data_IF_751308838256
#
_entry.id   IF_751308838256
#
_cell.length_a   1.000
_cell.length_b   1.000
_cell.length_c   1.000
_cell.angle_alpha   90.00
_cell.angle_beta   90.00
_cell.angle_gamma   90.00
#
_symmetry.space_group_name_H-M   'P 1'
#
loop_
_entity.id
_entity.type
_entity.pdbx_description
1 polymer ?
#
# COMPACT_ATOMS: atom_id res chain seq x y z
N UNK A 1 -2.06 27.88 14.12
CA UNK A 1 -2.26 27.54 15.71
C UNK A 1 -3.39 26.37 15.40
N UNK A 2 -3.12 25.46 16.92
CA UNK A 2 -4.20 24.58 17.01
C UNK A 2 -3.54 23.26 16.27
N UNK A 3 -2.00 22.54 17.27
CA UNK A 3 -1.49 21.35 17.12
C UNK A 3 -2.61 20.49 17.82
N UNK A 4 -3.33 19.81 17.37
CA UNK A 4 -3.84 18.86 18.23
C UNK A 4 -3.26 17.67 18.27
N UNK A 5 -3.09 16.87 19.52
CA UNK A 5 -2.50 16.21 20.28
C UNK A 5 -2.74 14.94 19.44
N UNK A 6 -1.93 14.56 18.35
CA UNK A 6 -2.09 13.38 18.48
C UNK A 6 -2.07 11.74 19.29
N UNK A 7 -2.96 11.17 19.78
CA UNK A 7 -2.15 10.21 20.44
C UNK A 7 -1.02 8.92 20.28
N UNK A 8 -0.76 8.97 21.33
CA UNK A 8 0.72 7.81 21.11
C UNK A 8 0.19 6.67 20.12
N UNK A 9 0.47 6.69 18.92
CA UNK A 9 0.52 5.96 18.02
C UNK A 9 1.80 5.59 18.01
N UNK A 10 1.95 4.35 17.77
CA UNK A 10 3.47 3.49 17.83
C UNK A 10 3.74 3.96 16.53
N UNK A 11 4.56 4.89 16.24
CA UNK A 11 4.99 5.10 14.88
C UNK A 11 6.20 4.20 14.63
N UNK A 12 5.79 3.41 13.81
CA UNK A 12 7.15 2.24 13.37
C UNK A 12 7.43 2.62 12.32
N UNK A 13 9.08 2.80 11.96
CA UNK A 13 10.03 3.02 11.20
C UNK A 13 9.19 2.52 9.37
N UNK A 14 9.59 3.33 8.70
CA UNK A 14 8.81 3.09 7.41
C UNK A 14 9.37 1.83 6.72
N UNK A 15 10.83 1.17 7.38
CA UNK A 15 11.79 0.51 6.48
C UNK A 15 11.13 -1.22 7.42
N UNK A 16 10.98 -0.69 8.78
CA UNK A 16 10.08 -1.89 9.38
C UNK A 16 9.19 -2.05 8.79
N UNK A 17 8.27 -1.32 8.22
CA UNK A 17 7.19 -1.98 7.36
C UNK A 17 7.16 -2.64 6.36
N UNK A 18 8.24 -2.01 5.66
CA UNK A 18 7.95 -2.54 4.30
C UNK A 18 9.13 -4.08 4.35
N UNK A 19 9.84 -4.14 5.69
CA UNK A 19 10.29 -5.38 5.52
C UNK A 19 9.24 -6.39 6.11
N UNK A 20 8.34 -5.95 7.16
CA UNK A 20 7.41 -6.86 7.23
C UNK A 20 6.32 -7.13 6.34
N UNK A 21 5.95 -6.05 5.67
CA UNK A 21 5.39 -7.00 4.38
C UNK A 21 6.12 -7.95 3.43
N UNK A 22 7.39 -7.82 3.38
CA UNK A 22 8.41 -8.59 2.57
C UNK A 22 8.48 -9.77 3.50
N UNK A 23 8.75 -10.08 4.71
CA UNK A 23 8.50 -11.60 5.48
C UNK A 23 6.94 -12.24 5.57
N UNK A 24 5.97 -10.93 5.75
CA UNK A 24 4.13 -11.33 5.38
C UNK A 24 4.21 -12.33 4.39
N UNK A 25 5.01 -11.65 3.42
CA UNK A 25 4.68 -11.92 1.46
C UNK A 25 5.35 -13.47 1.54
N UNK A 26 6.73 -13.40 2.25
CA UNK A 26 7.40 -14.74 2.04
C UNK A 26 6.67 -15.68 3.81
N UNK A 27 5.94 -15.68 4.10
CA UNK A 27 5.91 -16.66 4.92
C UNK A 27 4.17 -16.91 4.89
N UNK A 28 3.53 -15.97 4.17
CA UNK A 28 2.36 -16.88 3.08
C UNK A 28 2.56 -17.66 1.89
N UNK A 29 3.50 -17.26 1.59
CA UNK A 29 3.90 -18.30 0.35
C UNK A 29 4.13 -19.94 0.93
N UNK A 30 5.24 -19.84 2.12
CA UNK A 30 5.96 -20.89 2.55
C UNK A 30 5.26 -22.01 3.87
N UNK A 31 3.80 -21.19 4.41
CA UNK A 31 2.80 -21.82 5.01
C UNK A 31 2.10 -23.07 4.27
N UNK A 32 2.16 -24.22 5.11
CA UNK A 32 2.06 -25.04 4.42
C UNK A 32 0.90 -25.56 5.18
N UNK A 33 -0.26 -25.07 6.17
CA UNK A 33 -1.77 -25.20 6.40
C UNK A 33 -2.32 -23.90 6.60
N UNK A 34 -3.70 -24.10 6.59
CA UNK A 34 -4.35 -23.62 6.53
C UNK A 34 -4.51 -22.85 8.04
N UNK A 35 -4.36 -23.75 8.85
CA UNK A 35 -4.02 -23.18 10.34
C UNK A 35 -3.25 -22.13 10.51
N UNK A 36 -1.66 -22.08 9.66
CA UNK A 36 -1.06 -21.24 9.79
C UNK A 36 -1.30 -20.05 9.22
N UNK A 37 -2.15 -19.94 8.36
CA UNK A 37 -2.68 -18.60 7.88
C UNK A 37 -3.74 -17.83 8.72
N UNK A 38 -4.35 -18.80 9.53
CA UNK A 38 -5.70 -18.13 10.25
C UNK A 38 -4.31 -17.41 11.61
N UNK A 39 -3.68 -18.06 11.99
CA UNK A 39 -2.55 -17.59 13.15
C UNK A 39 -1.54 -16.41 12.97
N UNK A 40 -1.13 -16.19 11.13
CA UNK A 40 -0.42 -15.37 10.63
C UNK A 40 -1.55 -13.96 10.47
N UNK A 41 -2.91 -13.89 10.23
CA UNK A 41 -3.82 -13.06 9.80
C UNK A 41 -4.60 -12.89 11.01
N UNK A 42 -4.01 -13.64 12.09
CA UNK A 42 -4.69 -13.12 14.07
C UNK A 42 -3.84 -11.97 13.99
N UNK A 43 -2.24 -12.50 14.23
CA UNK A 43 -1.49 -11.67 14.06
C UNK A 43 -1.00 -9.91 13.84
N UNK A 44 -1.85 -10.04 12.28
CA UNK A 44 -1.91 -8.83 11.67
C UNK A 44 -2.86 -8.66 12.14
N UNK A 45 -3.75 -8.45 12.39
CA UNK A 45 -5.04 -7.95 13.72
C UNK A 45 -4.09 -7.61 14.74
N UNK A 46 -3.90 -8.20 15.83
CA UNK A 46 -3.09 -7.82 16.59
C UNK A 46 -2.25 -6.64 16.67
N UNK A 47 -1.33 -6.84 15.26
CA UNK A 47 -0.33 -5.55 15.27
C UNK A 47 -1.16 -4.63 14.46
N UNK A 48 -2.08 -4.55 13.56
CA UNK A 48 -2.82 -3.22 13.68
C UNK A 48 -3.80 -2.56 14.91
N UNK A 49 -4.40 -3.91 15.38
CA UNK A 49 -4.79 -3.13 16.95
C UNK A 49 -4.12 -1.78 17.41
N UNK A 50 -2.74 -2.75 17.26
CA UNK A 50 -1.72 -1.57 18.36
C UNK A 50 -1.19 -0.42 17.47
N UNK A 51 -1.27 -0.37 16.39
CA UNK A 51 -1.51 0.87 15.14
C UNK A 51 -2.94 1.67 15.34
N UNK A 52 -3.86 1.48 16.28
CA UNK A 52 -4.69 2.10 16.98
C UNK A 52 -5.62 2.27 15.11
N UNK A 53 -5.73 1.71 14.55
CA UNK A 53 -6.40 1.78 13.26
C UNK A 53 -7.72 0.44 13.35
N UNK A 54 -8.20 0.28 15.10
CA UNK A 54 -9.51 -0.91 15.47
C UNK A 54 -10.63 -1.17 14.07
N UNK A 55 -11.23 0.06 13.89
CA UNK A 55 -12.15 -0.07 12.49
C UNK A 55 -11.82 -0.26 11.52
N UNK A 56 -10.58 -0.39 10.97
CA UNK A 56 -10.32 -1.17 9.58
C UNK A 56 -10.11 -2.82 10.24
N UNK A 57 -9.10 -3.08 11.25
CA UNK A 57 -8.84 -4.42 11.86
C UNK A 57 -10.01 -5.07 11.90
N UNK A 58 -11.29 -4.42 12.39
CA UNK A 58 -12.89 -5.64 12.64
C UNK A 58 -12.82 -5.43 11.60
N UNK A 59 -13.06 -4.60 10.47
CA UNK A 59 -13.73 -5.20 9.14
C UNK A 59 -13.03 -5.81 8.41
N UNK A 60 -11.56 -5.82 8.52
CA UNK A 60 -11.09 -7.11 7.90
C UNK A 60 -11.20 -8.39 8.43
N UNK A 61 -11.12 -8.23 9.69
CA UNK A 61 -11.20 -9.92 10.50
C UNK A 61 -12.83 -10.59 10.02
N UNK A 62 -14.01 -9.47 10.12
CA UNK A 62 -15.05 -9.71 9.88
C UNK A 62 -15.12 -10.35 8.48
N UNK A 63 -14.40 -9.46 7.64
CA UNK A 63 -14.89 -10.40 5.97
C UNK A 63 -14.34 -11.76 6.00
N UNK A 64 -12.74 -11.86 6.98
CA UNK A 64 -11.96 -12.60 6.74
C UNK A 64 -12.99 -13.71 7.19
N UNK A 65 -13.58 -13.50 8.85
CA UNK A 65 -14.66 -14.70 9.16
C UNK A 65 -15.44 -15.55 8.05
N UNK A 66 -16.10 -14.51 7.34
CA UNK A 66 -17.51 -14.90 6.13
C UNK A 66 -16.30 -16.02 5.28
N UNK A 67 -14.89 -15.26 4.67
CA UNK A 67 -14.69 -16.12 3.87
C UNK A 67 -14.06 -17.55 4.61
N UNK A 68 -13.82 -17.87 5.52
CA UNK A 68 -13.62 -19.11 6.35
C UNK A 68 -15.02 -20.26 6.27
N UNK A 69 -15.77 -18.97 6.88
CA UNK A 69 -17.28 -20.09 6.94
C UNK A 69 -17.50 -20.23 5.57
N UNK A 70 -17.60 -19.61 4.93
CA UNK A 70 -17.72 -20.29 3.37
C UNK A 70 -16.78 -21.81 3.16
N UNK A 71 -15.55 -20.90 3.58
CA UNK A 71 -14.51 -22.37 3.38
C UNK A 71 -14.76 -23.93 3.80
N UNK A 72 -15.66 -23.56 5.22
CA UNK A 72 -16.01 -24.87 5.86
C UNK A 72 -17.63 -25.54 5.21
N UNK A 73 -18.22 -24.31 5.21
CA UNK A 73 -19.80 -24.80 4.14
C UNK A 73 -19.05 -25.35 2.68
N UNK A 74 -18.53 -25.33 2.04
CA UNK A 74 -18.12 -25.57 0.62
C UNK A 74 -17.40 -27.09 1.16
N UNK A 75 -16.67 -26.82 2.25
CA UNK A 75 -16.02 -28.29 2.51
C UNK A 75 -16.92 -29.90 2.72
N UNK A 76 -18.24 -28.88 3.81
CA UNK A 76 -19.08 -29.93 4.04
C UNK A 76 -20.44 -30.32 3.40
N UNK A 77 -20.79 -29.54 2.16
CA UNK A 77 -21.79 -30.16 1.12
C UNK A 77 -21.49 -30.61 -0.36
N UNK A 78 -20.37 -29.86 -0.75
CA UNK A 78 -19.52 -30.61 -2.04
C UNK A 78 -18.81 -31.58 -2.12
N UNK A 79 -18.89 -32.53 -2.75
CA UNK A 79 -17.96 -33.99 -3.03
C UNK A 79 -18.02 -34.01 -4.43
N UNK A 80 -16.48 -33.51 -4.87
CA UNK A 80 -16.06 -34.02 -6.52
C UNK A 80 -15.09 -33.16 -6.44
N UNK A 81 -14.81 -32.95 -8.16
CA UNK A 81 -13.88 -31.96 -8.71
C UNK A 81 -13.97 -30.83 -8.40
N UNK A 82 -15.18 -30.00 -8.47
CA UNK A 82 -15.78 -28.87 -8.45
C UNK A 82 -14.93 -28.64 -6.41
N UNK A 83 -14.91 -29.55 -5.33
CA UNK A 83 -14.74 -28.73 -4.61
C UNK A 83 -13.19 -28.66 -4.40
N UNK A 84 -12.01 -29.52 -5.15
CA UNK A 84 -11.02 -29.08 -5.63
C UNK A 84 -10.51 -28.02 -5.87
N UNK A 85 -11.87 -27.48 -6.37
CA UNK A 85 -11.14 -25.94 -7.53
C UNK A 85 -11.45 -25.00 -7.03
N UNK A 86 -12.40 -24.83 -5.78
CA UNK A 86 -13.19 -24.48 -5.01
C UNK A 86 -12.13 -23.85 -3.80
N UNK A 87 -11.58 -24.90 -3.32
CA UNK A 87 -10.57 -25.02 -2.48
C UNK A 87 -9.51 -24.30 -2.80
N UNK A 88 -8.99 -24.62 -3.78
CA UNK A 88 -7.79 -23.79 -4.63
C UNK A 88 -7.62 -22.58 -4.74
N UNK A 89 -8.69 -22.16 -5.04
CA UNK A 89 -9.60 -21.24 -5.33
C UNK A 89 -9.50 -20.34 -3.90
N UNK A 90 -10.23 -20.90 -2.85
CA UNK A 90 -9.88 -19.75 -1.41
C UNK A 90 -8.89 -19.74 -0.82
N UNK A 91 -8.03 -21.18 -0.92
CA UNK A 91 -6.64 -21.47 -0.28
C UNK A 91 -5.59 -20.05 -0.90
N UNK A 92 -6.15 -19.97 -2.70
CA UNK A 92 -5.07 -18.42 -3.05
C UNK A 92 -5.76 -17.15 -2.38
N UNK A 93 -6.92 -17.12 -2.25
CA UNK A 93 -7.54 -15.59 -1.69
C UNK A 93 -7.22 -15.58 -0.56
N UNK A 94 -7.15 -16.69 0.20
CA UNK A 94 -6.63 -16.64 1.89
C UNK A 94 -4.93 -16.12 1.79
N UNK A 95 -3.92 -16.40 1.26
CA UNK A 95 -2.81 -16.04 1.01
C UNK A 95 -2.72 -14.76 0.75
N UNK A 96 -2.99 -14.09 -0.54
CA UNK A 96 -3.51 -12.95 -1.23
C UNK A 96 -4.02 -12.02 0.06
N UNK A 97 -4.98 -12.14 0.77
CA UNK A 97 -6.07 -11.77 1.31
C UNK A 97 -5.29 -10.94 2.86
N UNK A 98 -4.28 -11.62 3.37
CA UNK A 98 -3.41 -11.98 4.45
C UNK A 98 -2.39 -10.95 3.92
N UNK A 99 -1.60 -10.81 2.68
CA UNK A 99 -0.82 -9.87 2.27
C UNK A 99 -1.48 -8.33 2.12
N UNK A 100 -2.76 -8.67 1.67
CA UNK A 100 -3.13 -7.62 1.43
C UNK A 100 -4.17 -6.24 2.77
N UNK A 101 -4.21 -7.27 3.95
CA UNK A 101 -5.05 -6.35 5.28
C UNK A 101 -3.42 -5.92 5.72
N UNK A 102 -2.62 -6.29 5.38
CA UNK A 102 -1.22 -6.17 6.01
C UNK A 102 -0.81 -5.03 5.51
N UNK A 103 -0.75 -4.90 4.11
CA UNK A 103 -0.34 -4.10 3.41
C UNK A 103 -0.98 -2.86 3.37
N UNK A 104 -2.85 -3.07 3.17
CA UNK A 104 -3.62 -1.73 3.65
C UNK A 104 -3.07 -1.23 4.93
N UNK A 105 -3.04 -1.65 6.06
CA UNK A 105 -2.26 -0.86 7.63
C UNK A 105 -1.34 0.08 7.39
N UNK A 106 -0.29 -1.29 6.65
CA UNK A 106 1.03 0.15 6.40
C UNK A 106 0.72 1.15 5.30
N UNK A 107 0.06 1.05 4.16
CA UNK A 107 0.10 1.87 3.38
C UNK A 107 -0.81 3.49 4.01
N UNK A 108 -2.15 2.91 4.86
CA UNK A 108 -2.85 4.24 5.83
C UNK A 108 -2.32 4.42 6.68
N UNK A 109 -0.95 4.42 7.32
CA UNK A 109 0.09 4.91 8.32
C UNK A 109 1.10 5.15 8.00
N UNK A 110 1.47 5.15 6.77
CA UNK A 110 2.78 5.78 6.24
C UNK A 110 2.70 6.91 5.58
N UNK A 111 3.04 8.07 5.87
CA UNK A 111 3.62 9.04 4.58
C UNK A 111 4.18 8.83 4.01
N UNK A 112 3.56 9.40 2.50
CA UNK A 112 4.20 9.49 1.22
C UNK A 112 5.84 9.62 1.08
N UNK A 113 6.14 10.92 2.33
CA UNK A 113 7.32 11.25 2.41
C UNK A 113 8.50 10.60 3.04
N UNK A 114 7.64 9.75 3.96
CA UNK A 114 7.97 8.59 4.80
C UNK A 114 8.75 7.47 4.00
N UNK A 115 7.85 6.76 3.18
CA UNK A 115 8.19 6.10 2.31
C UNK A 115 9.33 6.64 1.24
N UNK A 116 9.31 7.85 1.09
CA UNK A 116 10.49 8.34 -0.07
C UNK A 116 12.05 8.22 0.99
N UNK A 117 11.99 8.17 1.85
CA UNK A 117 12.97 8.62 2.85
C UNK A 117 13.70 7.51 3.13
N UNK A 118 12.25 6.00 3.57
CA UNK A 118 13.88 4.96 3.60
C UNK A 118 13.39 4.26 2.09
N UNK A 119 13.01 4.32 0.66
CA UNK A 119 13.63 4.03 -0.36
C UNK A 119 15.21 4.77 -0.46
N UNK A 120 14.71 6.13 -0.63
CA UNK A 120 16.62 6.62 -0.60
C UNK A 120 17.61 6.11 0.72
N UNK A 121 17.47 5.72 1.90
CA UNK A 121 18.47 4.86 2.81
C UNK A 121 18.47 3.08 2.05
N UNK A 122 17.41 2.45 1.57
CA UNK A 122 17.86 1.44 1.13
C UNK A 122 18.93 1.45 -0.28
N UNK A 123 19.35 2.90 -0.45
CA UNK A 123 20.33 2.61 -1.79
C UNK A 123 19.64 2.40 -2.70
N UNK A 124 18.34 2.67 -2.80
CA UNK A 124 17.31 2.66 -4.76
C UNK A 124 18.28 3.38 -5.12
N UNK A 125 18.45 2.73 -6.67
CA UNK A 125 18.87 4.59 -7.46
C UNK A 125 18.02 6.03 -7.47
N UNK A 126 18.90 7.00 -7.37
CA UNK A 126 18.74 8.45 -7.25
C UNK A 126 17.40 8.90 -8.49
N UNK A 127 18.07 8.08 -9.56
CA UNK A 127 17.18 8.19 -11.07
C UNK A 127 15.34 7.41 -10.84
N UNK A 128 15.28 6.71 -9.88
CA UNK A 128 13.70 6.03 -9.63
C UNK A 128 13.39 7.13 -8.49
N UNK A 129 13.94 7.29 -7.43
CA UNK A 129 13.40 7.89 -6.17
C UNK A 129 13.18 8.96 -5.74
N UNK A 130 14.18 10.52 -7.03
CA UNK A 130 13.45 11.26 -6.85
C UNK A 130 12.16 11.90 -8.02
N UNK A 131 12.27 11.18 -9.12
CA UNK A 131 11.16 11.06 -10.01
C UNK A 131 9.72 10.59 -9.24
N UNK A 132 10.11 9.76 -8.64
CA UNK A 132 8.61 9.27 -7.84
C UNK A 132 8.46 10.23 -6.58
N UNK A 133 9.46 10.58 -6.02
CA UNK A 133 9.06 11.91 -4.92
C UNK A 133 7.81 12.79 -5.72
N UNK A 134 8.56 13.47 -6.45
CA UNK A 134 8.17 14.25 -7.23
C UNK A 134 6.48 14.06 -7.83
N UNK A 135 6.44 13.07 -8.74
CA UNK A 135 5.01 12.43 -8.49
C UNK A 135 4.33 12.47 -7.51
N UNK A 136 4.61 11.36 -6.84
CA UNK A 136 3.85 11.53 -5.22
C UNK A 136 3.12 12.38 -4.62
N UNK A 137 3.99 13.77 -4.79
CA UNK A 137 3.76 15.15 -4.05
C UNK A 137 2.76 16.05 -5.35
N UNK A 138 2.76 15.69 -6.56
CA UNK A 138 2.27 16.61 -7.89
C UNK A 138 1.03 15.44 -8.08
N UNK A 139 0.23 14.30 -7.36
CA UNK A 139 -0.77 13.53 -7.61
C UNK A 139 -2.04 14.18 -6.70
N UNK A 140 -1.61 14.94 -5.58
CA UNK A 140 -2.38 16.27 -5.47
C UNK A 140 -3.24 17.10 -6.28
N UNK A 141 -1.96 17.90 -6.57
CA UNK A 141 -2.27 19.06 -7.72
C UNK A 141 -2.71 18.44 -9.14
N UNK A 142 -2.67 17.38 -9.47
CA UNK A 142 -3.32 17.02 -10.96
C UNK A 142 -4.79 16.52 -10.46
N UNK A 143 -5.30 16.59 -9.18
CA UNK A 143 -6.39 15.89 -8.42
C UNK A 143 -7.33 17.48 -8.62
N UNK A 144 -6.35 18.09 -7.99
CA UNK A 144 -7.12 19.75 -7.97
C UNK A 144 -7.74 19.96 -9.49
N UNK A 145 -6.28 20.19 -10.24
CA UNK A 145 -6.44 20.70 -11.79
C UNK A 145 -7.73 20.00 -12.82
N UNK A 146 -7.61 18.87 -12.44
CA UNK A 146 -8.39 18.30 -13.06
C UNK A 146 -10.14 18.57 -12.08
N UNK A 147 -10.43 19.25 -11.04
CA UNK A 147 -11.88 19.60 -10.15
C UNK A 147 -11.86 20.67 -10.90
N UNK A 148 -10.87 21.61 -10.96
CA UNK A 148 -11.15 22.88 -11.52
C UNK A 148 -11.11 22.84 -13.22
N UNK A 149 -10.60 22.24 -14.15
CA UNK A 149 -10.83 22.30 -15.30
C UNK A 149 -12.67 21.65 -15.31
N UNK A 150 -13.15 20.34 -14.94
CA UNK A 150 -14.29 19.97 -15.11
C UNK A 150 -14.79 21.19 -14.72
N UNK A 151 -15.40 21.66 -13.51
CA UNK A 151 -16.13 22.92 -12.90
C UNK A 151 -15.72 23.74 -14.05
N UNK A 152 -14.67 24.67 -14.76
CA UNK A 152 -14.63 25.07 -15.85
C UNK A 152 -15.57 25.02 -16.80
N UNK A 153 -15.53 23.72 -17.15
CA UNK A 153 -16.36 23.16 -18.64
C UNK A 153 -17.83 22.64 -18.31
N UNK A 154 -17.84 22.76 -16.81
CA UNK A 154 -19.20 22.96 -16.34
C UNK A 154 -20.03 24.02 -16.66
N UNK A 155 -19.48 24.96 -16.79
CA UNK A 155 -19.92 26.31 -16.92
C UNK A 155 -20.21 26.76 -18.10
N UNK A 156 -19.72 25.86 -19.10
CA UNK A 156 -19.90 26.14 -20.62
C UNK A 156 -21.02 25.00 -21.20
N UNK A 157 -21.63 24.60 -20.16
CA UNK A 157 -22.52 23.64 -20.37
C UNK A 157 -21.85 22.01 -20.54
N UNK A 158 -20.83 21.78 -21.15
CA UNK A 158 -20.47 20.55 -21.59
C UNK A 158 -20.06 19.97 -20.07
N UNK A 159 -21.18 18.96 -19.47
CA UNK A 159 -21.59 18.25 -18.53
C UNK A 159 -20.11 16.92 -18.71
N UNK A 160 -19.42 16.54 -18.02
CA UNK A 160 -18.43 15.25 -18.31
C UNK A 160 -19.22 14.19 -17.34
N UNK A 161 -20.53 13.67 -17.82
CA UNK A 161 -21.08 12.88 -17.40
C UNK A 161 -20.57 11.24 -17.98
N UNK A 162 -20.62 10.28 -17.36
CA UNK A 162 -19.94 8.69 -17.65
C UNK A 162 -20.93 8.48 -19.01
N UNK A 163 -21.80 9.08 -19.20
CA UNK A 163 -22.89 9.18 -20.26
C UNK A 163 -22.55 9.65 -21.40
N UNK A 164 -22.20 11.46 -21.48
CA UNK A 164 -21.74 12.49 -22.12
C UNK A 164 -20.48 11.66 -23.28
N UNK A 165 -19.21 10.80 -21.81
CA UNK A 165 -18.59 10.47 -22.42
C UNK A 165 -18.33 9.53 -23.48
N UNK A 166 -19.57 8.74 -22.87
CA UNK A 166 -19.64 7.58 -24.30
C UNK A 166 -20.51 7.85 -25.14
N UNK A 167 -21.02 8.65 -25.51
CA UNK A 167 -21.76 9.45 -26.40
C UNK A 167 -20.76 10.42 -27.64
N UNK A 168 -20.01 11.26 -26.83
CA UNK A 168 -19.50 12.21 -27.35
C UNK A 168 -17.91 12.09 -27.03
N UNK A 169 -16.81 11.13 -27.23
CA UNK A 169 -15.79 11.04 -26.50
C UNK A 169 -14.25 12.20 -26.94
N UNK A 170 -14.71 12.82 -28.59
CA UNK A 170 -14.07 13.63 -29.09
C UNK A 170 -14.01 14.95 -27.98
N UNK A 171 -15.15 15.86 -27.82
CA UNK A 171 -15.39 16.85 -26.70
C UNK A 171 -14.78 16.60 -25.51
N UNK A 172 -14.79 15.76 -24.68
CA UNK A 172 -14.46 15.15 -23.51
C UNK A 172 -13.07 15.45 -24.02
N UNK A 173 -12.28 14.92 -25.28
CA UNK A 173 -11.04 14.85 -24.55
C UNK A 173 -10.18 16.32 -25.11
N UNK A 174 -10.80 16.74 -26.09
CA UNK A 174 -10.12 18.29 -26.40
C UNK A 174 -10.52 18.96 -25.18
N UNK A 175 -11.75 18.74 -24.84
CA UNK A 175 -12.02 19.77 -23.49
C UNK A 175 -11.81 19.80 -22.02
N UNK A 176 -10.87 18.53 -21.93
CA UNK A 176 -10.61 18.03 -20.38
C UNK A 176 -9.15 17.58 -20.61
N UNK A 177 -8.86 16.58 -21.88
CA UNK A 177 -7.17 16.04 -21.73
C UNK A 177 -6.49 16.71 -21.66
N UNK A 178 -7.11 17.72 -23.17
CA UNK A 178 -5.89 18.56 -23.79
C UNK A 178 -5.45 19.76 -23.14
N UNK A 179 -6.06 20.73 -22.21
CA UNK A 179 -5.85 21.30 -20.98
C UNK A 179 -5.10 20.76 -20.31
N UNK A 180 -5.81 19.32 -19.73
CA UNK A 180 -4.83 18.86 -18.48
C UNK A 180 -3.44 18.43 -18.37
N UNK A 181 -3.40 17.86 -19.97
CA UNK A 181 -1.70 17.35 -21.03
C UNK A 181 -0.94 18.76 -20.73
N UNK A 182 -1.71 19.59 -20.92
CA UNK A 182 -0.78 20.85 -21.68
C UNK A 182 -0.46 21.96 -19.81
N UNK A 183 -1.08 21.48 -18.82
CA UNK A 183 -1.17 21.80 -17.72
C UNK A 183 0.28 21.09 -17.24
N UNK A 184 -0.12 20.11 -17.13
CA UNK A 184 0.86 18.75 -16.89
C UNK A 184 2.65 19.12 -16.95
N UNK A 185 2.39 19.16 -18.39
CA UNK A 185 3.45 19.26 -19.25
C UNK A 185 3.97 20.92 -18.54
N UNK A 186 3.66 21.73 -18.63
CA UNK A 186 4.06 23.22 -18.29
C UNK A 186 4.91 22.85 -16.97
N UNK A 187 4.22 21.83 -16.02
CA UNK A 187 3.91 21.88 -14.42
C UNK A 187 5.54 20.70 -14.50
N UNK A 188 5.72 19.54 -15.45
CA UNK A 188 7.16 19.26 -15.52
C UNK A 188 8.47 19.95 -16.01
N UNK A 189 8.00 21.12 -17.12
CA UNK A 189 9.31 21.85 -17.35
C UNK A 189 9.69 22.80 -16.64
N UNK A 190 8.56 23.26 -15.54
CA UNK A 190 8.64 24.35 -14.47
C UNK A 190 9.42 23.61 -12.99
N UNK A 191 9.11 22.54 -12.86
CA UNK A 191 9.51 21.55 -12.14
C UNK A 191 11.10 21.01 -12.36
N UNK A 192 11.29 21.03 -13.89
CA UNK A 192 12.97 20.37 -14.37
C UNK A 192 13.73 21.59 -14.10
N UNK A 193 13.24 23.11 -14.84
CA UNK A 193 14.09 24.20 -14.41
C UNK A 193 14.13 24.38 -13.15
N UNK A 194 13.33 24.22 -12.12
CA UNK A 194 13.93 24.36 -10.79
C UNK A 194 14.46 23.51 -10.08
N UNK A 195 14.23 21.74 -10.46
CA UNK A 195 15.47 21.38 -10.42
C UNK A 195 16.78 21.48 -10.33
N UNK A 196 17.00 21.78 -12.12
CA UNK A 196 18.42 21.86 -11.95
C UNK A 196 19.21 23.28 -11.36
N UNK A 197 18.48 24.23 -11.65
CA UNK A 197 18.61 25.61 -10.79
C UNK A 197 19.12 25.10 -9.07
N UNK A 198 18.40 24.64 -8.48
CA UNK A 198 18.58 23.91 -7.07
C UNK A 198 19.90 23.00 -7.14
N UNK A 199 20.47 22.58 -8.50
CA UNK A 199 21.08 21.89 -7.99
C UNK A 199 21.13 19.92 -7.96
N UNK A 200 20.05 19.89 -8.37
CA UNK A 200 19.78 18.16 -8.75
C UNK A 200 20.99 17.41 -9.02
N UNK A 201 21.78 18.07 -9.91
CA UNK A 201 23.18 17.24 -10.39
C UNK A 201 24.17 17.06 -9.36
N UNK A 202 24.14 17.98 -8.13
CA UNK A 202 25.27 17.53 -7.51
C UNK A 202 25.86 15.74 -6.74
N UNK A 203 27.27 15.73 -7.23
CA UNK A 203 27.18 14.28 -7.24
C UNK A 203 27.42 13.90 -5.78
N UNK A 204 27.65 15.19 -4.82
CA UNK A 204 27.53 14.85 -3.48
C UNK A 204 26.33 14.29 -3.08
N UNK A 205 26.71 13.23 -1.94
CA UNK A 205 25.67 12.82 -1.08
C UNK A 205 24.48 14.12 -0.32
N UNK A 206 23.38 13.54 -1.04
CA UNK A 206 22.15 14.29 -0.56
C UNK A 206 21.84 14.15 0.97
N UNK A 207 22.28 14.84 1.57
CA UNK A 207 21.03 14.72 3.07
C UNK A 207 19.67 14.82 3.15
N UNK A 208 19.25 13.83 3.72
CA UNK A 208 17.20 13.57 4.35
C UNK A 208 17.23 14.40 5.16
N UNK A 209 16.60 15.44 5.16
CA UNK A 209 15.52 16.59 6.21
C UNK A 209 14.53 15.34 7.25
N UNK A 210 14.33 14.25 6.70
CA UNK A 210 13.50 13.55 7.64
C UNK A 210 14.75 12.16 8.27
N UNK A 211 15.21 12.58 9.40
CA UNK A 211 15.56 11.56 9.72
C UNK A 211 14.61 10.66 10.12
N UNK A 212 14.97 9.13 10.14
CA UNK A 212 14.03 7.98 10.23
C UNK A 212 15.07 7.73 11.59
N UNK A 213 14.85 7.46 12.33
CA UNK A 213 15.57 6.62 13.38
C UNK A 213 14.89 4.91 14.23
N UNK A 214 15.41 3.38 13.87
CA UNK A 214 14.98 2.49 14.36
C UNK A 214 14.62 2.56 15.54
N UNK A 215 13.38 2.68 16.24
CA UNK A 215 12.94 2.11 17.63
C UNK A 215 13.36 0.88 18.29
N UNK A 216 13.52 1.01 19.32
CA UNK A 216 13.85 -0.71 19.97
C UNK A 216 12.48 -1.41 19.47
N UNK A 217 11.22 -0.75 19.65
CA UNK A 217 10.27 -1.53 18.72
C UNK A 217 9.97 -2.39 17.35
N UNK A 218 10.52 -1.31 16.56
CA UNK A 218 10.92 -1.59 15.05
C UNK A 218 11.46 -2.72 15.18
N UNK A 219 12.87 -2.71 15.92
CA UNK A 219 13.56 -4.41 16.09
C UNK A 219 12.89 -5.19 16.50
N UNK A 220 12.15 -4.73 17.96
CA UNK A 220 11.24 -6.10 18.39
C UNK A 220 10.47 -6.57 17.07
N UNK A 221 9.53 -5.93 16.34
CA UNK A 221 8.43 -6.72 15.78
C UNK A 221 9.14 -7.00 14.39
N UNK A 222 10.47 -6.95 14.21
CA UNK A 222 11.03 -7.28 12.79
C UNK A 222 11.59 -8.87 13.54
N UNK A 223 12.43 -8.51 14.63
CA UNK A 223 12.75 -9.91 14.94
C UNK A 223 11.44 -10.84 15.01
N UNK A 224 10.58 -10.90 16.10
CA UNK A 224 9.24 -11.82 16.14
C UNK A 224 9.20 -12.07 14.78
N UNK A 225 8.87 -11.23 13.78
CA UNK A 225 8.51 -11.15 11.56
C UNK A 225 9.20 -12.60 11.47
N UNK A 226 10.74 -12.47 11.61
CA UNK A 226 11.85 -13.69 11.44
C UNK A 226 11.71 -14.45 12.85
N UNK A 227 11.44 -14.45 13.31
CA UNK A 227 11.35 -15.95 14.27
C UNK A 227 10.24 -16.35 13.74
N UNK A 228 9.05 -15.86 13.72
CA UNK A 228 7.60 -16.57 12.71
C UNK A 228 7.92 -17.35 11.58
N UNK A 229 8.77 -16.94 10.64
CA UNK A 229 9.17 -17.48 9.48
C UNK A 229 10.59 -18.29 9.91
N UNK A 230 11.30 -18.69 10.41
CA UNK A 230 11.97 -19.52 11.03
C UNK A 230 11.40 -20.96 11.43
N UNK A 231 10.38 -20.58 12.34
CA UNK A 231 9.32 -21.68 13.00
C UNK A 231 8.65 -22.15 11.93
N UNK A 232 7.58 -21.40 10.69
CA UNK A 232 7.64 -22.13 9.57
C UNK A 232 8.37 -22.90 9.10
N UNK A 233 9.47 -22.69 8.76
CA UNK A 233 10.46 -23.32 7.84
C UNK A 233 10.87 -24.51 8.80
N UNK A 234 11.24 -24.56 9.86
CA UNK A 234 11.43 -25.72 10.45
C UNK A 234 10.10 -26.74 10.85
N UNK A 235 9.46 -26.21 10.92
CA UNK A 235 8.18 -27.03 11.15
C UNK A 235 7.90 -27.82 9.49
N UNK A 236 8.06 -26.76 8.20
CA UNK A 236 7.92 -27.33 7.13
C UNK A 236 9.02 -28.31 6.63
N UNK A 237 10.07 -28.23 7.14
CA UNK A 237 11.29 -28.93 7.19
C UNK A 237 11.62 -30.39 7.51
N UNK A 238 10.72 -30.66 8.62
CA UNK A 238 10.79 -32.01 9.04
C UNK A 238 11.52 -31.74 10.72
N UNK A 239 12.11 -30.64 10.73
CA UNK A 239 12.83 -30.97 11.91
C UNK A 239 12.29 -30.92 13.57
N UNK A 240 10.42 -30.79 13.25
CA UNK A 240 10.01 -30.64 14.80
C UNK A 240 8.54 -31.53 14.36
N UNK A 241 8.98 -32.97 13.83
CA UNK A 241 8.27 -33.94 13.92
C UNK A 241 8.14 -35.27 14.79
#
# INVERSE_FOLDING_TARGET
>A
MSGKRHKKELWLDPRAKLFLILMCVLSSMFAPSLAYQFILVMLIAILGAFFGKWKYVIKAVCFYAVICALTVWIMAEMTGTLRTMFIAFLGLFHKVYACGTLAGIVLTTTKVNEFLSAMNRVRAPKKLVIPMAVMLRYIPTIQEDWRYITDAMRMRDVSPSLAGFLTHPGMTVECIYVPLLMAASKAADDLSVASVTRGIENPNPRTCLVQIKCGISDWGVMAFAVAYLIFELCVRGGVIG
#
